data_IF_246255084537
#
_entry.id   IF_246255084537
#
_cell.length_a   1.000
_cell.length_b   1.000
_cell.length_c   1.000
_cell.angle_alpha   90.00
_cell.angle_beta   90.00
_cell.angle_gamma   90.00
#
_symmetry.space_group_name_H-M   'P 1'
#
loop_
_entity.id
_entity.type
_entity.pdbx_description
1 polymer ?
#
# COMPACT_ATOMS: atom_id res chain seq x y z
N UNK A 1 46.41 -32.61 -5.24
CA UNK A 1 45.01 -33.52 -6.02
C UNK A 1 44.28 -33.62 -4.49
N UNK A 2 43.48 -32.38 -4.65
CA UNK A 2 42.35 -32.29 -3.33
C UNK A 2 41.30 -32.02 -4.22
N UNK A 3 40.13 -33.37 -3.93
CA UNK A 3 38.87 -33.06 -4.41
C UNK A 3 38.26 -31.71 -3.40
N UNK A 4 37.83 -30.83 -4.59
CA UNK A 4 36.50 -30.54 -3.67
C UNK A 4 35.01 -30.55 -3.73
N UNK A 5 34.52 -30.96 -2.86
CA UNK A 5 32.28 -31.50 -2.78
C UNK A 5 32.19 -30.00 -3.70
N UNK A 6 31.25 -30.75 -4.45
CA UNK A 6 30.19 -29.96 -5.24
C UNK A 6 28.81 -29.62 -4.19
N UNK A 7 28.77 -28.66 -4.25
CA UNK A 7 27.43 -28.07 -3.90
C UNK A 7 26.00 -28.87 -4.55
N UNK A 8 25.45 -29.11 -5.04
CA UNK A 8 24.02 -29.71 -5.70
C UNK A 8 23.26 -28.45 -5.23
N UNK A 9 22.98 -27.82 -5.66
CA UNK A 9 22.00 -26.61 -5.75
C UNK A 9 20.83 -27.17 -6.09
N UNK A 10 19.93 -27.86 -4.59
CA UNK A 10 18.54 -27.98 -5.04
C UNK A 10 17.17 -26.57 -5.26
N UNK A 11 17.07 -26.69 -6.76
CA UNK A 11 16.06 -25.55 -7.30
C UNK A 11 14.34 -26.02 -6.56
N UNK A 12 13.92 -25.48 -5.68
CA UNK A 12 12.86 -25.45 -5.31
C UNK A 12 11.65 -25.20 -6.22
N UNK A 13 10.52 -25.71 -6.57
CA UNK A 13 9.80 -25.10 -7.46
C UNK A 13 9.54 -23.75 -6.88
N UNK A 14 9.40 -23.12 -8.22
CA UNK A 14 8.88 -21.68 -7.81
C UNK A 14 7.41 -21.54 -8.00
N UNK A 15 6.79 -21.06 -6.90
CA UNK A 15 5.31 -20.96 -6.74
C UNK A 15 5.04 -19.79 -7.47
N UNK A 16 3.74 -20.07 -7.84
CA UNK A 16 3.35 -18.91 -9.00
C UNK A 16 2.84 -17.79 -8.83
N UNK A 17 3.85 -16.93 -9.17
CA UNK A 17 3.39 -15.42 -8.56
C UNK A 17 2.02 -14.85 -9.50
N UNK A 18 0.86 -14.75 -8.88
CA UNK A 18 -0.02 -14.32 -9.74
C UNK A 18 0.14 -12.22 -9.50
N UNK A 19 -0.51 -12.21 -10.41
CA UNK A 19 -0.84 -10.66 -10.67
C UNK A 19 -0.81 -9.65 -9.01
N UNK A 20 -1.82 -10.74 -8.57
CA UNK A 20 -2.18 -10.05 -6.89
C UNK A 20 -1.40 -9.74 -5.91
N UNK A 21 -0.09 -10.71 -5.85
CA UNK A 21 1.31 -10.60 -5.23
C UNK A 21 1.79 -9.67 -5.76
N UNK A 22 2.00 -9.17 -6.69
CA UNK A 22 2.60 -7.66 -7.49
C UNK A 22 1.94 -6.69 -5.86
N UNK A 23 0.66 -6.99 -6.09
CA UNK A 23 -0.04 -5.79 -5.42
C UNK A 23 0.24 -5.97 -3.88
N UNK A 24 0.14 -6.95 -3.20
CA UNK A 24 0.36 -6.84 -1.99
C UNK A 24 1.70 -6.85 -1.25
N UNK A 25 2.40 -6.77 -2.15
CA UNK A 25 3.83 -6.55 -2.06
C UNK A 25 4.27 -4.68 -2.58
N UNK A 26 3.45 -4.20 -3.08
CA UNK A 26 3.59 -2.23 -2.83
C UNK A 26 2.86 -1.91 -1.87
N UNK A 27 1.67 -2.77 -1.22
CA UNK A 27 0.73 -2.86 -0.16
C UNK A 27 1.40 -2.47 1.00
N UNK A 28 2.77 -3.01 1.32
CA UNK A 28 3.66 -3.28 2.35
C UNK A 28 4.56 -1.71 2.11
N UNK A 29 5.18 -1.47 0.34
CA UNK A 29 5.63 -0.21 0.33
C UNK A 29 5.18 1.23 1.16
N UNK A 30 3.72 1.06 0.78
CA UNK A 30 2.14 1.86 1.13
C UNK A 30 2.87 2.39 3.04
N UNK A 31 2.93 1.38 3.27
CA UNK A 31 3.14 1.84 4.90
C UNK A 31 4.19 2.85 5.26
N UNK A 32 4.91 3.07 4.83
CA UNK A 32 5.35 4.45 4.75
C UNK A 32 4.76 5.66 4.20
N UNK A 33 4.22 5.66 3.68
CA UNK A 33 2.99 7.04 3.11
C UNK A 33 2.40 7.86 4.22
N UNK A 34 1.80 6.89 5.40
CA UNK A 34 1.00 7.48 6.58
C UNK A 34 1.77 8.42 7.42
N UNK A 35 3.48 8.18 6.94
CA UNK A 35 4.20 9.24 8.00
C UNK A 35 4.77 10.33 7.16
N UNK A 36 3.57 10.87 6.60
CA UNK A 36 3.92 12.51 5.85
C UNK A 36 2.74 12.93 5.67
N UNK A 37 1.84 12.91 6.43
CA UNK A 37 0.60 13.43 7.18
C UNK A 37 0.56 14.73 8.07
N UNK A 38 2.41 15.01 8.31
CA UNK A 38 2.98 15.87 9.28
C UNK A 38 3.48 16.90 8.11
N UNK A 39 4.19 16.77 7.10
CA UNK A 39 4.73 17.64 6.08
C UNK A 39 3.77 18.80 5.61
N UNK A 40 2.46 18.29 5.51
CA UNK A 40 1.55 19.31 4.74
C UNK A 40 0.36 20.26 5.80
N UNK A 41 0.81 19.78 6.93
CA UNK A 41 0.48 20.45 8.29
C UNK A 41 1.26 21.59 8.84
N UNK A 42 2.44 21.44 8.65
CA UNK A 42 3.29 23.01 9.09
C UNK A 42 3.35 24.26 8.48
N UNK A 43 1.87 24.59 8.65
CA UNK A 43 1.91 26.22 8.63
C UNK A 43 1.72 26.86 10.00
N UNK A 44 2.62 27.37 10.54
CA UNK A 44 1.86 27.90 12.14
C UNK A 44 1.36 27.37 13.14
N UNK A 45 2.03 27.03 14.05
CA UNK A 45 1.73 27.83 15.90
C UNK A 45 -0.08 27.45 16.30
N UNK A 46 0.19 26.62 17.13
CA UNK A 46 -0.70 26.96 18.17
C UNK A 46 -2.40 26.55 18.10
N UNK A 47 -2.55 25.74 17.11
CA UNK A 47 -4.00 25.13 16.86
C UNK A 47 -4.45 23.74 17.06
N UNK A 48 -4.50 23.48 18.32
CA UNK A 48 -5.37 22.08 18.44
C UNK A 48 -6.55 21.96 17.63
N UNK A 49 -6.65 21.11 16.71
CA UNK A 49 -7.96 21.28 15.61
C UNK A 49 -8.68 20.20 16.93
N UNK A 50 -10.10 21.00 16.99
CA UNK A 50 -11.29 20.49 17.55
C UNK A 50 -11.91 19.41 16.37
N UNK A 51 -11.83 18.33 16.61
CA UNK A 51 -11.93 17.19 16.06
C UNK A 51 -13.70 17.96 14.84
N UNK A 52 -14.71 18.16 15.86
CA UNK A 52 -15.79 18.40 15.79
C UNK A 52 -15.71 19.17 14.48
N UNK A 53 -14.89 20.03 14.42
CA UNK A 53 -15.30 21.63 13.35
C UNK A 53 -14.30 20.91 11.97
N UNK A 54 -13.43 20.16 11.98
CA UNK A 54 -12.77 19.20 10.37
C UNK A 54 -13.78 18.47 10.28
N UNK A 55 -14.42 17.77 10.92
CA UNK A 55 -15.70 17.12 10.25
C UNK A 55 -16.77 16.89 11.16
N UNK A 56 -17.66 17.95 10.52
CA UNK A 56 -19.23 18.18 11.35
C UNK A 56 -20.17 17.63 10.82
N UNK A 57 -19.91 16.53 9.78
CA UNK A 57 -20.87 15.70 9.49
C UNK A 57 -20.49 14.35 9.61
N UNK A 58 -19.22 13.85 10.68
CA UNK A 58 -18.91 12.92 10.81
C UNK A 58 -20.07 12.18 11.72
N UNK A 59 -21.44 12.79 12.41
CA UNK A 59 -22.46 12.25 13.08
C UNK A 59 -23.65 11.59 12.00
N UNK A 60 -23.59 11.90 10.98
CA UNK A 60 -24.76 11.31 9.90
C UNK A 60 -24.09 11.38 8.46
N UNK A 61 -22.76 10.89 7.96
CA UNK A 61 -22.14 9.97 6.82
C UNK A 61 -23.26 9.05 6.93
N UNK A 62 -24.43 9.05 6.13
CA UNK A 62 -25.11 8.33 5.21
C UNK A 62 -24.70 8.10 3.34
N UNK A 63 -23.47 7.80 3.55
CA UNK A 63 -23.02 7.50 2.61
C UNK A 63 -24.40 6.45 1.36
N UNK A 64 -24.73 7.68 0.45
CA UNK A 64 -26.19 7.29 -0.24
C UNK A 64 -25.42 6.88 -1.69
N UNK A 65 -24.58 6.12 -1.46
CA UNK A 65 -23.63 5.51 -3.01
C UNK A 65 -24.56 4.10 -2.90
N UNK A 66 -25.23 3.79 -3.97
CA UNK A 66 -25.66 2.67 -4.00
C UNK A 66 -25.03 1.85 -4.17
N UNK A 67 -23.42 1.25 -3.82
CA UNK A 67 -22.85 0.14 -3.82
C UNK A 67 -23.09 -0.51 -2.40
N UNK A 68 -23.68 -1.39 -2.60
CA UNK A 68 -23.86 -2.67 -1.04
C UNK A 68 -22.74 -3.17 -1.40
N UNK A 69 -21.71 -3.53 -0.26
CA UNK A 69 -20.60 -3.84 0.23
C UNK A 69 -20.71 -5.20 0.09
N UNK A 70 -21.51 -6.19 -0.62
CA UNK A 70 -21.43 -7.63 -0.84
C UNK A 70 -20.43 -7.95 -0.81
N UNK A 71 -19.52 -7.21 -1.42
CA UNK A 71 -17.78 -8.19 -1.71
C UNK A 71 -16.99 -8.49 -0.89
N UNK A 72 -17.99 -8.24 0.60
CA UNK A 72 -17.00 -8.28 1.94
C UNK A 72 -17.57 -8.88 3.12
N UNK A 73 -18.76 -10.53 2.38
CA UNK A 73 -19.26 -11.36 2.99
C UNK A 73 -18.69 -12.14 3.65
N UNK A 74 -17.45 -12.32 3.43
CA UNK A 74 -16.41 -13.09 3.84
C UNK A 74 -15.13 -12.79 4.81
N UNK A 75 -15.46 -11.20 5.56
CA UNK A 75 -14.34 -10.64 6.08
C UNK A 75 -15.16 -9.91 6.97
N UNK A 76 -14.86 -9.34 8.08
CA UNK A 76 -15.34 -8.74 8.65
C UNK A 76 -15.20 -6.93 8.10
N UNK A 77 -16.37 -5.70 8.86
CA UNK A 77 -16.04 -4.56 8.36
C UNK A 77 -14.99 -3.78 8.83
N UNK A 78 -14.45 -3.86 9.94
CA UNK A 78 -12.84 -3.92 10.30
C UNK A 78 -11.78 -4.08 9.27
N UNK A 79 -11.97 -5.20 9.11
CA UNK A 79 -10.80 -6.20 7.96
C UNK A 79 -10.97 -5.32 6.49
N UNK A 80 -12.72 -5.32 5.81
CA UNK A 80 -12.62 -4.40 4.83
C UNK A 80 -12.17 -2.96 5.11
N UNK A 81 -12.16 -2.60 5.81
CA UNK A 81 -11.71 -1.15 6.18
C UNK A 81 -10.05 -0.67 5.76
N UNK A 82 -9.35 -2.03 6.00
CA UNK A 82 -8.38 -1.79 5.52
C UNK A 82 -7.69 -1.74 3.75
N UNK A 83 -8.84 -2.38 3.37
CA UNK A 83 -9.16 -2.41 1.94
C UNK A 83 -9.19 -1.67 1.19
N UNK A 84 -9.86 -0.48 1.34
CA UNK A 84 -10.10 0.56 0.73
C UNK A 84 -8.87 1.24 0.37
N UNK A 85 -8.02 2.71 1.21
CA UNK A 85 -7.61 3.44 0.79
C UNK A 85 -6.20 2.99 0.45
N UNK A 86 -5.23 2.84 1.01
CA UNK A 86 -3.70 1.95 0.69
C UNK A 86 -3.76 1.09 -0.55
N UNK A 87 -4.46 -0.23 -0.48
CA UNK A 87 -4.70 -1.28 -1.56
C UNK A 87 -5.42 -0.40 -2.81
N UNK A 88 -6.31 0.58 -3.22
CA UNK A 88 -6.62 1.20 -3.93
C UNK A 88 -5.32 1.90 -4.67
N UNK A 89 -4.56 2.77 -3.55
CA UNK A 89 -3.32 3.46 -4.31
C UNK A 89 -3.06 2.82 -4.85
N UNK A 90 -1.99 1.22 -4.36
CA UNK A 90 -1.54 0.72 -5.02
C UNK A 90 -2.15 0.12 -6.47
N UNK A 91 -3.52 -0.10 -6.68
CA UNK A 91 -3.69 -0.17 -7.75
C UNK A 91 -4.36 0.71 -8.79
N UNK A 92 -4.26 2.42 -8.08
CA UNK A 92 -4.34 3.08 -9.20
C UNK A 92 -2.79 3.42 -9.43
N UNK A 93 -1.62 3.03 -8.64
CA UNK A 93 -0.61 3.26 -8.97
C UNK A 93 -0.03 2.36 -10.41
N UNK A 94 -0.26 0.90 -10.27
CA UNK A 94 -0.59 -0.09 -11.20
C UNK A 94 -1.05 0.13 -12.49
N UNK A 95 -2.10 0.51 -12.21
CA UNK A 95 -3.61 -0.11 -13.32
C UNK A 95 -3.93 1.26 -14.08
N UNK A 96 -3.88 2.27 -13.71
CA UNK A 96 -4.33 3.11 -14.33
C UNK A 96 -3.34 4.19 -15.15
N UNK A 97 -3.61 5.09 -15.99
CA UNK A 97 -3.37 5.66 -17.23
C UNK A 97 -2.05 6.99 -16.37
N UNK A 98 -2.49 7.21 -15.07
CA UNK A 98 -1.66 8.04 -14.02
C UNK A 98 -0.85 7.71 -13.47
N UNK A 99 -0.80 6.12 -13.58
CA UNK A 99 0.60 5.40 -13.14
C UNK A 99 1.03 4.31 -13.96
N UNK A 100 1.87 3.33 -14.02
CA UNK A 100 2.46 2.75 -15.03
C UNK A 100 1.35 2.16 -16.12
N UNK A 101 0.38 2.40 -16.17
CA UNK A 101 -0.43 1.98 -16.97
C UNK A 101 -0.68 0.51 -17.33
N UNK A 102 -0.19 -0.53 -16.07
CA UNK A 102 -0.33 -2.40 -16.50
C UNK A 102 -1.58 -2.19 -17.12
N UNK A 103 -1.69 -3.32 -17.46
CA UNK A 103 -3.52 -3.64 -17.76
C UNK A 103 -3.80 -4.09 -16.50
N UNK A 104 -5.05 -3.85 -15.94
CA UNK A 104 -5.69 -4.46 -14.67
C UNK A 104 -5.93 -6.25 -14.85
N UNK A 105 -5.52 -6.82 -14.02
CA UNK A 105 -4.98 -8.38 -13.89
C UNK A 105 -6.99 -9.05 -14.53
N UNK A 106 -6.47 -9.76 -14.91
CA UNK A 106 -7.77 -10.54 -15.95
C UNK A 106 -7.98 -9.83 -17.06
N UNK A 107 -7.89 -8.54 -17.05
CA UNK A 107 -8.57 -7.93 -18.93
C UNK A 107 -7.58 -7.66 -20.17
N UNK A 108 -5.83 -8.72 -19.99
CA UNK A 108 -5.25 -8.91 -20.84
C UNK A 108 -4.77 -10.01 -20.60
N UNK A 109 -5.01 -10.84 -21.38
CA UNK A 109 -4.55 -12.31 -21.01
C UNK A 109 -2.82 -12.80 -21.61
N UNK A 110 -2.49 -11.60 -22.35
CA UNK A 110 -1.34 -11.36 -23.20
C UNK A 110 -0.18 -10.81 -22.31
N UNK A 111 -0.36 -10.08 -20.86
CA UNK A 111 0.44 -9.13 -20.55
C UNK A 111 1.06 -10.06 -18.96
N UNK A 112 2.36 -10.65 -19.32
CA UNK A 112 2.63 -11.59 -18.59
C UNK A 112 3.33 -11.03 -17.08
N UNK A 113 1.98 -10.88 -16.02
CA UNK A 113 2.80 -10.74 -15.04
C UNK A 113 4.04 -11.07 -14.18
N UNK A 114 4.18 -12.79 -14.48
CA UNK A 114 5.01 -13.92 -13.90
C UNK A 114 6.33 -13.30 -14.28
N UNK A 115 6.92 -12.64 -15.25
CA UNK A 115 8.12 -12.07 -15.46
C UNK A 115 8.32 -11.06 -15.05
N UNK A 116 7.87 -10.78 -14.22
CA UNK A 116 7.85 -9.38 -13.70
C UNK A 116 8.65 -9.69 -12.37
N UNK A 117 9.97 -9.20 -12.46
CA UNK A 117 10.81 -8.38 -11.07
C UNK A 117 10.57 -7.63 -10.36
N UNK A 118 10.10 -7.74 -9.07
CA UNK A 118 9.63 -7.14 -8.23
C UNK A 118 10.17 -7.11 -6.94
N UNK A 119 11.46 -5.82 -6.84
CA UNK A 119 12.22 -5.63 -6.04
C UNK A 119 11.50 -4.28 -4.94
N UNK A 120 11.68 -4.87 -3.61
CA UNK A 120 10.93 -4.19 -2.72
C UNK A 120 12.04 -3.28 -1.90
N UNK A 121 12.30 -2.72 -1.26
CA UNK A 121 13.14 -2.20 -0.56
C UNK A 121 12.27 -1.94 1.52
N UNK A 122 13.11 -2.65 1.95
CA UNK A 122 12.74 -2.69 3.14
C UNK A 122 13.60 -2.75 4.45
N UNK A 123 13.26 -2.48 5.66
CA UNK A 123 14.00 -3.45 6.51
C UNK A 123 13.91 -4.46 6.11
N UNK A 124 15.30 -5.18 6.91
CA UNK A 124 15.74 -6.28 6.90
C UNK A 124 14.52 -7.16 7.62
N UNK A 125 14.00 -6.67 8.74
CA UNK A 125 13.21 -7.51 9.80
C UNK A 125 11.73 -8.00 9.01
N UNK A 126 11.43 -7.02 7.89
CA UNK A 126 10.41 -7.35 7.19
C UNK A 126 10.37 -8.10 6.02
N UNK A 127 12.02 -8.56 5.51
CA UNK A 127 11.85 -9.50 4.64
C UNK A 127 11.18 -10.44 4.01
N UNK A 128 11.37 -11.78 5.14
CA UNK A 128 10.10 -12.97 5.00
C UNK A 128 8.32 -12.46 4.50
N UNK A 129 8.15 -10.91 5.39
CA UNK A 129 6.88 -10.90 5.09
C UNK A 129 7.09 -10.39 3.71
N UNK A 130 7.63 -9.57 3.36
CA UNK A 130 7.68 -8.92 1.96
C UNK A 130 7.54 -10.11 0.72
N UNK A 131 8.38 -11.35 0.86
CA UNK A 131 8.67 -12.63 0.34
C UNK A 131 7.14 -13.18 0.05
N UNK A 132 6.56 -12.93 1.18
CA UNK A 132 5.49 -13.60 1.42
C UNK A 132 4.34 -12.65 0.87
N UNK A 133 4.49 -11.58 0.82
CA UNK A 133 3.51 -10.86 0.32
C UNK A 133 3.62 -10.75 -1.25
N UNK A 134 5.01 -11.37 -1.97
CA UNK A 134 5.16 -11.18 -3.18
C UNK A 134 6.18 -10.61 -4.06
N UNK A 135 7.06 -10.52 -3.17
CA UNK A 135 8.42 -9.25 -3.40
C UNK A 135 9.48 -10.73 -3.92
N UNK A 136 9.69 -10.65 -5.22
CA UNK A 136 10.92 -11.62 -5.25
C UNK A 136 12.22 -11.38 -5.19
N UNK A 137 12.30 -10.06 -4.89
CA UNK A 137 14.01 -9.46 -4.35
C UNK A 137 13.36 -8.37 -3.30
N UNK A 138 13.99 -8.31 -1.90
CA UNK A 138 13.87 -7.54 -1.16
C UNK A 138 16.02 -6.95 -0.39
N UNK A 139 15.67 -5.61 -0.56
CA UNK A 139 16.77 -5.21 -0.20
C UNK A 139 16.36 -4.06 0.45
N UNK A 140 17.59 -4.53 1.87
CA UNK A 140 17.76 -3.13 3.13
C UNK A 140 17.46 -1.71 2.37
N UNK A 141 16.59 -1.18 2.70
CA UNK A 141 16.77 0.58 2.53
C UNK A 141 17.64 1.39 3.11
N UNK A 142 18.65 0.87 4.08
CA UNK A 142 19.87 1.15 4.57
C UNK A 142 20.74 1.08 3.77
N UNK A 143 20.85 0.00 3.00
CA UNK A 143 21.91 -0.54 1.91
C UNK A 143 22.87 0.56 1.33
N UNK A 144 24.11 1.05 1.46
CA UNK A 144 24.51 2.00 0.83
C UNK A 144 24.96 1.34 -1.15
N UNK A 145 24.52 0.47 -1.25
CA UNK A 145 24.42 -0.36 -2.56
C UNK A 145 23.32 -0.62 -2.96
N UNK A 146 22.23 0.12 -3.12
CA UNK A 146 21.09 -0.50 -3.23
C UNK A 146 20.92 -0.02 -5.01
N UNK A 147 21.85 0.92 -5.61
CA UNK A 147 21.31 1.32 -7.13
C UNK A 147 22.40 0.18 -7.67
N UNK A 148 23.48 -0.43 -7.36
CA UNK A 148 24.00 -1.57 -8.16
C UNK A 148 23.64 -3.10 -7.62
N UNK A 149 22.82 -3.20 -6.57
CA UNK A 149 22.20 -4.61 -6.16
C UNK A 149 20.95 -4.55 -7.17
N UNK A 150 20.36 -3.44 -7.56
CA UNK A 150 19.10 -3.43 -8.34
C UNK A 150 19.52 -3.77 -9.90
N UNK A 151 20.36 -2.90 -10.02
CA UNK A 151 21.15 -3.30 -11.58
C UNK A 151 21.70 -4.67 -11.62
N UNK A 152 22.09 -5.45 -10.55
CA UNK A 152 22.34 -6.82 -10.52
C UNK A 152 21.47 -7.58 -10.99
N UNK A 153 20.42 -7.20 -10.09
CA UNK A 153 18.85 -8.15 -10.11
C UNK A 153 18.30 -7.82 -11.58
N UNK A 154 18.25 -6.69 -12.37
CA UNK A 154 17.15 -6.18 -13.38
C UNK A 154 18.18 -5.80 -14.86
N UNK A 155 19.82 -5.94 -14.35
CA UNK A 155 20.08 -5.96 -15.88
C UNK A 155 20.30 -4.37 -16.01
N UNK A 156 20.22 -4.33 -17.65
CA UNK A 156 19.79 -2.76 -18.63
C UNK A 156 18.32 -3.11 -18.52
N UNK A 157 17.04 -3.28 -17.87
CA UNK A 157 15.67 -3.57 -18.40
C UNK A 157 15.22 -2.05 -17.78
N UNK A 158 13.83 -2.16 -18.26
CA UNK A 158 13.11 -0.85 -17.91
C UNK A 158 12.87 -1.11 -16.75
N UNK A 159 13.08 0.28 -15.74
CA UNK A 159 13.04 0.05 -14.70
C UNK A 159 11.38 1.42 -14.14
N UNK A 160 10.64 0.69 -13.58
CA UNK A 160 9.04 1.78 -13.16
C UNK A 160 9.60 1.36 -11.65
N UNK A 161 9.91 2.64 -11.38
CA UNK A 161 9.90 2.75 -9.30
C UNK A 161 8.48 3.38 -9.14
N UNK A 162 7.50 2.85 -7.82
CA UNK A 162 6.95 3.04 -7.39
C UNK A 162 7.57 4.03 -5.84
N UNK A 163 7.66 4.60 -5.55
CA UNK A 163 8.14 5.14 -4.43
C UNK A 163 6.90 5.92 -3.45
N UNK A 164 7.06 4.48 -2.71
CA UNK A 164 6.39 4.82 -1.36
C UNK A 164 6.40 5.35 -0.03
N UNK A 165 7.70 6.07 -0.18
CA UNK A 165 8.31 6.55 0.90
C UNK A 165 8.04 8.49 0.55
N UNK A 166 7.65 9.07 1.66
CA UNK A 166 7.41 10.50 1.16
C UNK A 166 8.98 11.97 1.57
N UNK A 167 9.41 11.49 0.63
CA UNK A 167 10.25 12.57 -0.12
C UNK A 167 10.21 13.58 -0.85
N UNK A 168 10.21 14.29 -0.57
CA UNK A 168 9.77 15.63 -1.56
C UNK A 168 10.71 15.34 -2.49
N UNK A 169 11.54 14.88 -2.35
CA UNK A 169 12.32 14.65 -3.81
C UNK A 169 12.56 13.30 -4.10
N UNK A 170 12.01 12.56 -5.15
CA UNK A 170 12.41 11.05 -6.03
C UNK A 170 14.09 10.78 -5.92
N UNK A 171 15.07 10.98 -5.40
CA UNK A 171 16.77 11.20 -5.29
C UNK A 171 16.76 9.56 -5.54
N UNK A 172 16.34 8.84 -4.53
CA UNK A 172 16.58 7.55 -5.09
C UNK A 172 15.99 7.05 -6.15
N UNK A 173 15.02 6.98 -6.26
CA UNK A 173 14.34 6.25 -7.63
C UNK A 173 15.36 7.12 -8.69
N UNK A 174 15.89 8.23 -8.74
CA UNK A 174 16.27 8.51 -9.89
C UNK A 174 17.87 8.16 -9.62
N UNK A 175 18.34 7.71 -8.84
CA UNK A 175 19.51 7.46 -8.79
C UNK A 175 19.29 5.56 -9.66
N UNK A 176 18.34 5.32 -8.83
CA UNK A 176 17.86 3.76 -9.61
C UNK A 176 18.14 4.04 -11.79
N UNK A 177 17.41 4.85 -12.01
CA UNK A 177 17.09 5.10 -13.44
C UNK A 177 17.90 5.79 -13.87
N UNK A 178 19.24 6.57 -13.69
CA UNK A 178 20.20 7.58 -13.80
C UNK A 178 21.25 5.94 -14.09
N UNK A 179 21.56 5.27 -13.61
CA UNK A 179 22.63 3.72 -13.96
C UNK A 179 21.96 2.46 -14.99
N UNK A 180 19.85 3.15 -15.49
CA UNK A 180 20.06 2.46 -16.22
C UNK A 180 20.23 3.17 -17.77
N UNK A 181 20.22 1.98 -19.19
CA UNK A 181 20.02 2.87 -20.24
C UNK A 181 18.90 2.96 -20.86
N UNK A 182 17.58 2.61 -20.28
CA UNK A 182 16.06 2.81 -20.99
C UNK A 182 15.39 4.04 -20.08
N UNK A 183 14.76 4.55 -20.70
CA UNK A 183 13.82 5.08 -19.94
C UNK A 183 13.09 4.54 -19.06
N UNK A 184 12.70 5.51 -17.85
CA UNK A 184 11.53 4.98 -16.64
C UNK A 184 10.91 5.52 -16.15
N UNK A 185 10.15 5.45 -15.61
CA UNK A 185 8.87 5.60 -14.78
C UNK A 185 8.95 5.84 -13.59
N UNK A 186 8.71 7.12 -12.58
CA UNK A 186 8.84 7.13 -11.46
C UNK A 186 7.23 7.38 -10.80
N UNK A 187 6.78 6.41 -10.37
CA UNK A 187 5.42 7.43 -9.05
C UNK A 187 5.60 7.45 -8.16
N UNK A 188 5.17 8.49 -7.67
CA UNK A 188 5.75 8.87 -6.34
C UNK A 188 4.07 8.97 -5.47
N UNK A 189 3.95 8.53 -4.60
CA UNK A 189 2.42 8.46 -3.70
C UNK A 189 2.39 9.81 -2.70
N UNK A 190 3.66 10.42 -2.56
CA UNK A 190 3.67 11.60 -1.57
C UNK A 190 3.83 12.50 -2.48
N UNK A 191 2.90 13.71 -2.48
CA UNK A 191 3.60 14.97 -3.71
C UNK A 191 4.70 15.73 -3.76
N UNK A 192 5.61 15.57 -4.87
CA UNK A 192 6.51 15.87 -5.43
C UNK A 192 6.91 17.51 -5.79
N UNK A 193 7.76 18.12 -5.29
CA UNK A 193 8.11 19.65 -6.24
C UNK A 193 7.79 19.49 -7.55
N UNK A 194 7.12 20.64 -7.85
CA UNK A 194 7.23 20.97 -9.68
C UNK A 194 8.62 20.68 -9.89
N UNK A 195 9.41 21.23 -9.86
CA UNK A 195 10.57 21.11 -10.56
C UNK A 195 11.43 20.09 -10.81
N UNK A 196 11.32 18.60 -9.77
CA UNK A 196 11.69 17.69 -10.55
C UNK A 196 11.15 16.63 -11.67
N UNK A 197 9.59 17.13 -12.27
CA UNK A 197 9.12 16.76 -12.53
C UNK A 197 9.85 17.42 -14.14
N UNK A 198 9.89 18.29 -13.99
CA UNK A 198 11.01 19.10 -15.57
C UNK A 198 12.03 18.94 -15.37
N UNK A 199 12.84 18.73 -14.82
CA UNK A 199 14.25 18.18 -14.86
C UNK A 199 14.77 16.47 -15.22
N UNK A 200 13.59 15.82 -14.81
CA UNK A 200 13.39 14.46 -15.27
C UNK A 200 12.88 14.34 -16.73
N UNK A 201 11.58 14.67 -17.11
CA UNK A 201 11.26 15.09 -18.21
C UNK A 201 12.55 15.24 -19.41
N UNK A 202 13.66 16.01 -19.16
CA UNK A 202 14.76 16.36 -19.76
C UNK A 202 15.53 15.18 -20.01
N UNK A 203 15.60 14.17 -19.21
CA UNK A 203 16.08 12.72 -19.35
C UNK A 203 15.09 11.52 -19.69
N UNK A 204 14.33 12.09 -20.63
CA UNK A 204 13.51 10.82 -20.87
C UNK A 204 12.36 10.06 -19.68
N UNK A 205 12.94 10.60 -18.43
CA UNK A 205 12.31 9.90 -17.35
C UNK A 205 11.03 10.45 -16.77
N UNK A 206 9.72 9.90 -17.12
CA UNK A 206 8.42 10.31 -16.29
C UNK A 206 8.25 10.11 -14.92
N UNK A 207 7.94 10.79 -14.57
CA UNK A 207 7.24 11.24 -13.02
C UNK A 207 5.56 11.85 -12.49
N UNK A 208 5.15 10.73 -12.21
CA UNK A 208 3.79 11.20 -11.68
C UNK A 208 3.60 10.87 -9.97
N UNK A 209 2.55 12.00 -10.23
CA UNK A 209 1.90 11.91 -8.54
C UNK A 209 0.94 11.27 -8.53
N UNK A 210 0.44 9.86 -7.85
CA UNK A 210 -0.48 9.27 -7.23
C UNK A 210 -1.13 9.62 -6.40
N UNK A 211 -2.32 10.12 -6.20
CA UNK A 211 -3.14 10.16 -4.65
C UNK A 211 -4.30 9.39 -4.68
N UNK A 212 -4.58 8.46 -3.90
CA UNK A 212 -5.29 7.64 -3.76
C UNK A 212 -7.18 8.19 -3.04
N UNK A 213 -7.54 8.74 -4.55
CA UNK A 213 -9.15 8.70 -4.23
C UNK A 213 -10.01 7.78 -4.98
N UNK A 214 -10.93 6.98 -4.69
CA UNK A 214 -11.72 6.34 -5.14
C UNK A 214 -12.69 7.43 -5.82
N UNK A 215 -12.97 8.40 -5.02
CA UNK A 215 -14.16 9.29 -5.61
C UNK A 215 -13.32 10.03 -7.12
N UNK A 216 -12.23 10.53 -7.56
CA UNK A 216 -11.69 10.74 -8.17
C UNK A 216 -11.36 9.71 -9.33
N UNK A 217 -11.49 8.94 -8.82
CA UNK A 217 -11.02 7.24 -10.28
C UNK A 217 -12.31 6.16 -9.82
N UNK A 218 -13.69 6.65 -10.34
CA UNK A 218 -14.63 5.57 -10.37
C UNK A 218 -14.78 4.44 -11.11
N UNK A 219 -14.16 4.51 -12.07
CA UNK A 219 -13.87 3.30 -12.64
C UNK A 219 -13.30 2.19 -12.44
N UNK A 220 -12.13 2.34 -12.26
CA UNK A 220 -10.61 1.46 -11.83
C UNK A 220 -11.43 1.35 -10.42
N UNK A 221 -12.17 2.11 -9.65
CA UNK A 221 -12.58 1.03 -8.26
C UNK A 221 -13.65 0.32 -8.44
N UNK A 222 -14.68 0.51 -9.30
CA UNK A 222 -15.61 -0.42 -9.47
C UNK A 222 -14.79 -2.01 -9.79
N UNK A 223 -14.18 -1.78 -10.81
CA UNK A 223 -12.90 -3.09 -11.08
C UNK A 223 -12.73 -3.61 -10.10
N UNK A 224 -11.84 -2.71 -9.40
CA UNK A 224 -10.93 -3.15 -7.85
C UNK A 224 -12.03 -3.90 -6.97
N UNK A 225 -13.42 -3.18 -6.36
CA UNK A 225 -14.33 -3.64 -5.80
C UNK A 225 -14.99 -5.20 -6.37
N UNK A 226 -14.81 -4.92 -7.43
CA UNK A 226 -15.45 -6.61 -8.41
C UNK A 226 -14.56 -7.46 -8.39
N UNK A 227 -13.13 -7.37 -8.08
CA UNK A 227 -12.27 -8.44 -8.19
C UNK A 227 -12.16 -8.60 -6.77
N UNK A 228 -12.47 -7.86 -5.59
CA UNK A 228 -11.90 -8.32 -4.42
C UNK A 228 -12.51 -9.66 -3.69
N UNK A 229 -13.78 -9.69 -3.98
CA UNK A 229 -14.56 -10.73 -3.23
C UNK A 229 -13.33 -12.80 -4.08
N UNK A 230 -13.15 -12.16 -5.16
CA UNK A 230 -12.51 -13.41 -5.42
C UNK A 230 -10.74 -13.42 -4.99
N UNK A 231 -10.42 -12.16 -5.13
CA UNK A 231 -9.03 -12.31 -4.40
C UNK A 231 -8.82 -12.81 -3.05
N UNK A 232 -9.71 -12.43 -2.24
CA UNK A 232 -9.60 -12.87 -0.81
C UNK A 232 -10.47 -14.04 -0.61
N UNK A 233 -10.72 -15.08 -1.54
CA UNK A 233 -11.61 -15.92 -1.23
C UNK A 233 -9.98 -16.73 -1.90
N UNK A 234 -9.64 -16.53 -2.77
CA UNK A 234 -8.44 -17.57 -3.58
C UNK A 234 -7.23 -17.22 -2.77
N UNK A 235 -7.23 -16.18 -1.56
CA UNK A 235 -5.72 -16.38 -0.70
C UNK A 235 -4.94 -15.14 -2.01
N UNK A 236 -5.00 -14.80 -2.85
CA UNK A 236 -4.58 -13.78 -3.98
C UNK A 236 -4.39 -11.79 -3.35
N UNK A 237 -4.97 -12.06 -1.96
CA UNK A 237 -4.99 -10.92 -1.54
C UNK A 237 -5.57 -11.27 0.18
N UNK A 238 -4.36 -10.60 0.92
CA UNK A 238 -4.94 -10.90 2.50
C UNK A 238 -5.21 -9.30 2.97
N UNK A 239 -6.15 -9.66 4.19
CA UNK A 239 -5.94 -8.83 5.15
C UNK A 239 -4.74 -8.22 5.72
N UNK A 240 -3.98 -7.46 6.03
CA UNK A 240 -3.16 -7.53 6.68
C UNK A 240 -3.51 -6.78 8.12
N UNK A 241 -2.14 -7.47 9.42
CA UNK A 241 -1.69 -7.22 10.04
C UNK A 241 -2.34 -5.52 10.52
N UNK A 242 -3.27 -5.72 11.60
CA UNK A 242 -3.99 -4.37 12.19
C UNK A 242 -4.14 -3.94 13.62
N UNK A 243 -3.95 -3.16 14.11
CA UNK A 243 -4.82 -2.58 15.40
C UNK A 243 -6.04 -2.31 15.61
N UNK A 244 -6.87 -2.65 16.63
CA UNK A 244 -8.40 -1.94 16.76
C UNK A 244 -8.49 -1.05 17.37
N UNK A 245 -8.72 0.52 17.13
CA UNK A 245 -9.20 1.19 18.07
C UNK A 245 -10.48 1.34 18.16
N UNK A 246 -11.39 0.68 19.50
CA UNK A 246 -12.46 0.33 20.21
C UNK A 246 -13.23 1.95 20.17
N UNK A 247 -14.77 1.96 19.83
CA UNK A 247 -15.20 3.13 20.07
C UNK A 247 -14.34 4.57 19.36
N UNK A 248 -15.05 5.93 19.61
CA UNK A 248 -14.63 7.14 18.84
C UNK A 248 -13.68 7.87 19.90
N UNK A 249 -12.65 7.62 20.65
CA UNK A 249 -11.81 7.92 21.60
C UNK A 249 -10.67 8.59 21.06
N UNK A 250 -10.78 10.23 21.21
CA UNK A 250 -10.03 10.95 20.56
C UNK A 250 -8.78 10.82 21.24
N UNK A 251 -8.53 10.07 22.46
CA UNK A 251 -7.32 10.21 23.17
C UNK A 251 -6.47 8.35 22.78
N UNK A 252 -7.19 7.81 22.39
CA UNK A 252 -7.02 6.64 21.54
C UNK A 252 -6.20 6.44 20.38
N UNK A 253 -7.03 7.13 19.29
CA UNK A 253 -7.15 7.63 17.87
C UNK A 253 -5.53 8.28 18.05
N UNK A 254 -5.41 9.66 19.49
CA UNK A 254 -3.81 10.33 19.21
C UNK A 254 -2.52 9.11 19.49
N UNK A 255 -3.26 8.72 20.39
CA UNK A 255 -2.23 7.45 20.55
C UNK A 255 -1.37 6.68 19.37
N UNK A 256 -2.63 6.24 18.77
CA UNK A 256 -2.78 5.28 17.15
C UNK A 256 -1.85 6.13 15.96
N UNK A 257 -2.16 7.43 16.42
CA UNK A 257 -1.61 8.52 15.43
C UNK A 257 0.21 8.70 15.57
N UNK A 258 0.58 8.78 17.06
CA UNK A 258 1.76 8.73 17.31
C UNK A 258 2.59 7.69 17.10
N UNK A 259 1.89 6.89 17.28
CA UNK A 259 2.51 5.77 16.89
C UNK A 259 2.85 5.21 15.72
N UNK A 260 2.03 5.47 14.91
CA UNK A 260 2.46 5.53 12.83
C UNK A 260 3.14 6.78 12.90
N UNK A 261 3.32 7.37 13.62
CA UNK A 261 4.25 8.42 13.79
C UNK A 261 5.87 7.89 14.04
N UNK A 262 5.53 7.10 14.78
CA UNK A 262 7.44 6.55 14.80
C UNK A 262 7.68 5.58 13.92
N UNK A 263 6.60 5.47 12.47
CA UNK A 263 7.39 4.68 11.77
C UNK A 263 7.53 3.29 11.69
N UNK A 264 6.64 2.43 13.18
CA UNK A 264 6.39 1.38 13.08
C UNK A 264 5.76 0.36 12.05
N UNK A 265 5.28 1.24 11.19
CA UNK A 265 4.26 0.38 10.14
C UNK A 265 2.88 -0.36 10.51
N UNK A 266 2.51 -0.06 11.77
CA UNK A 266 1.79 -0.45 12.14
C UNK A 266 0.27 0.29 11.80
N UNK A 267 -0.64 -0.58 11.50
CA UNK A 267 -1.96 -0.35 10.77
C UNK A 267 -2.79 -0.16 12.01
N UNK A 268 -3.81 1.24 11.88
CA UNK A 268 -4.82 1.05 12.77
C UNK A 268 -6.38 1.37 12.06
N UNK A 269 -7.17 0.70 12.62
CA UNK A 269 -8.83 0.97 12.67
C UNK A 269 -9.90 1.05 13.53
N UNK A 270 -10.61 2.60 13.43
CA UNK A 270 -11.06 3.15 14.24
C UNK A 270 -12.51 2.29 14.15
N UNK A 271 -12.81 1.33 14.64
CA UNK A 271 -14.21 0.55 15.00
C UNK A 271 -15.03 1.51 15.86
N UNK A 272 -16.16 2.22 15.00
CA UNK A 272 -17.12 3.62 15.99
C UNK A 272 -18.24 2.96 16.32
N UNK A 273 -18.85 1.68 16.09
CA UNK A 273 -19.97 0.60 16.95
C UNK A 273 -19.03 0.14 17.88
N UNK A 274 -19.21 -0.33 18.44
CA UNK A 274 -19.30 -1.07 19.65
C UNK A 274 -20.16 -2.14 19.41
N UNK A 275 -20.36 -3.25 19.17
CA UNK A 275 -22.13 -3.68 19.89
C UNK A 275 -21.53 -4.05 21.17
N UNK A 276 -22.04 -3.83 21.77
CA UNK A 276 -22.49 -3.52 23.14
C UNK A 276 -23.44 -4.79 23.02
N UNK A 277 -22.46 -6.25 23.53
CA UNK A 277 -23.06 -7.55 23.40
C UNK A 277 -24.40 -7.27 24.08
N UNK A 278 -25.60 -8.10 23.42
CA UNK A 278 -26.98 -8.65 24.05
C UNK A 278 -26.81 -8.14 25.73
N UNK A 279 -27.47 -7.16 25.88
CA UNK A 279 -28.01 -6.40 27.30
C UNK A 279 -28.97 -7.52 27.47
N UNK A 280 -28.07 -8.58 28.59
CA UNK A 280 -28.78 -9.82 29.62
C UNK A 280 -30.03 -8.85 30.08
N UNK A 281 -30.92 -9.21 29.26
CA UNK A 281 -32.11 -8.76 29.57
C UNK A 281 -32.86 -9.36 30.70
N UNK A 282 -32.60 -8.49 31.72
CA UNK A 282 -32.62 -8.60 33.33
C UNK A 282 -34.24 -9.40 33.71
N UNK A 283 -34.28 -10.47 33.50
CA UNK A 283 -35.56 -11.00 34.07
C UNK A 283 -36.10 -10.00 35.30
N UNK A 284 -37.04 -9.30 35.32
CA UNK A 284 -37.57 -8.37 36.21
C UNK A 284 -38.49 -9.40 37.01
N UNK A 285 -38.36 -9.60 38.56
CA UNK A 285 -38.92 -10.45 39.25
C UNK A 285 -39.93 -9.80 39.59
N UNK A 286 -41.20 -10.64 39.09
CA UNK A 286 -42.59 -10.45 39.70
C UNK A 286 -42.63 -10.93 40.87
N UNK A 287 -42.84 -9.84 42.05
CA UNK A 287 -42.93 -9.84 43.13
C UNK A 287 -44.91 -10.37 42.94
N UNK A 288 -45.06 -11.31 44.39
CA UNK A 288 -45.98 -12.08 44.70
C UNK A 288 -47.00 -11.01 45.63
#
# INVERSE_FOLDING_TARGET
MQDKPRLSCQSTPAASLSSTHLLQALLHSLKLIAQDARQQHNVSDGFVPDFRQQFPRAKQATYSTPWKWRAFETISVVEAATLVTNPFTAALSLFHQSGLDFPFPGTNPIFEYHSAHVVVLGAESSFAFLRALGATHVIDWSSPSIAATVQSILGSSVINVVEAYGSAHPTLAVSLLEVSVVSGTIIMLASSAAADTAALADKGTSLHNVYGSFEAHPILFRQWVAALPKWLSTGDMGVLPHRVVRGLNPQAVNVALDDIGKGGGVRYVVQVHVDDGDGDDGEEARDI
#
